data_IF_479477114663
#
_entry.id   IF_479477114663
#
_cell.length_a   1.000
_cell.length_b   1.000
_cell.length_c   1.000
_cell.angle_alpha   90.00
_cell.angle_beta   90.00
_cell.angle_gamma   90.00
#
_symmetry.space_group_name_H-M   'P 1'
#
loop_
_entity.id
_entity.type
_entity.pdbx_description
1 polymer ?
2 non-polymer ?
3 water ?
#
# COMPACT_ATOMS: atom_id res chain seq x y z
N UNK A 1 -20.48 -19.29 -13.04
CA UNK A 1 -19.43 -18.21 -12.90
C UNK A 1 -18.30 -18.41 -13.96
N UNK A 2 -17.43 -17.40 -14.12
CA UNK A 2 -16.21 -17.61 -14.92
C UNK A 2 -15.23 -18.42 -14.06
N UNK A 3 -14.21 -18.99 -14.69
CA UNK A 3 -13.15 -19.69 -14.02
C UNK A 3 -12.42 -18.78 -13.02
N UNK A 4 -11.88 -19.39 -11.95
CA UNK A 4 -11.11 -18.62 -11.00
C UNK A 4 -9.88 -18.10 -11.72
N UNK A 5 -9.44 -16.92 -11.32
CA UNK A 5 -8.24 -16.34 -11.86
C UNK A 5 -7.00 -17.07 -11.29
N UNK A 6 -6.16 -17.57 -12.18
CA UNK A 6 -4.90 -18.17 -11.77
C UNK A 6 -3.93 -17.11 -11.31
N UNK A 7 -3.51 -17.22 -10.04
CA UNK A 7 -2.81 -16.15 -9.36
C UNK A 7 -1.45 -16.66 -8.87
N UNK A 8 -0.41 -15.92 -9.21
CA UNK A 8 0.92 -16.20 -8.75
C UNK A 8 1.28 -15.13 -7.73
N UNK A 9 1.85 -15.54 -6.59
CA UNK A 9 2.30 -14.60 -5.60
C UNK A 9 3.83 -14.73 -5.49
N UNK A 10 4.52 -13.66 -5.92
CA UNK A 10 5.99 -13.61 -5.98
C UNK A 10 6.49 -12.86 -4.73
N UNK A 11 7.46 -13.44 -4.01
CA UNK A 11 7.90 -12.87 -2.73
C UNK A 11 6.91 -13.15 -1.61
N UNK A 12 6.30 -14.33 -1.69
CA UNK A 12 5.23 -14.75 -0.76
C UNK A 12 5.69 -14.97 0.69
N UNK A 13 6.98 -15.06 0.92
CA UNK A 13 7.48 -15.45 2.24
C UNK A 13 7.56 -14.29 3.23
N UNK A 14 7.39 -13.05 2.76
CA UNK A 14 7.39 -11.90 3.66
C UNK A 14 6.03 -11.66 4.30
N UNK A 15 5.95 -10.62 5.13
CA UNK A 15 4.77 -10.32 5.91
C UNK A 15 3.58 -9.93 5.04
N UNK A 16 3.80 -9.05 4.06
CA UNK A 16 2.77 -8.67 3.12
C UNK A 16 2.38 -9.85 2.23
N UNK A 17 3.35 -10.62 1.73
CA UNK A 17 3.08 -11.80 0.93
C UNK A 17 2.16 -12.78 1.65
N UNK A 18 2.41 -13.00 2.94
CA UNK A 18 1.58 -13.91 3.74
C UNK A 18 0.14 -13.42 3.82
N UNK A 19 -0.08 -12.12 3.94
CA UNK A 19 -1.43 -11.57 3.93
C UNK A 19 -2.13 -11.70 2.57
N UNK A 20 -1.39 -11.52 1.48
CA UNK A 20 -1.89 -11.83 0.15
C UNK A 20 -2.34 -13.28 0.03
N UNK A 21 -1.52 -14.19 0.56
CA UNK A 21 -1.86 -15.62 0.51
C UNK A 21 -3.23 -15.89 1.20
N UNK A 22 -3.44 -15.33 2.39
CA UNK A 22 -4.72 -15.49 3.08
C UNK A 22 -5.90 -15.00 2.28
N UNK A 23 -5.76 -13.80 1.71
CA UNK A 23 -6.83 -13.19 0.94
C UNK A 23 -7.14 -14.00 -0.32
N UNK A 24 -6.11 -14.37 -1.08
CA UNK A 24 -6.33 -15.08 -2.34
C UNK A 24 -6.91 -16.45 -2.08
N UNK A 25 -6.37 -17.13 -1.05
CA UNK A 25 -6.91 -18.42 -0.64
C UNK A 25 -8.42 -18.34 -0.39
N UNK A 26 -8.85 -17.28 0.30
CA UNK A 26 -10.23 -17.07 0.70
C UNK A 26 -11.12 -16.55 -0.45
N UNK A 27 -10.51 -15.87 -1.43
CA UNK A 27 -11.25 -15.28 -2.57
C UNK A 27 -11.97 -16.35 -3.42
N UNK A 28 -13.32 -16.27 -3.53
CA UNK A 28 -13.97 -17.29 -4.39
C UNK A 28 -13.63 -17.28 -5.89
N UNK A 29 -12.96 -16.23 -6.40
CA UNK A 29 -12.73 -16.10 -7.85
C UNK A 29 -11.26 -16.04 -8.22
N UNK A 30 -10.41 -16.44 -7.28
CA UNK A 30 -8.98 -16.41 -7.46
C UNK A 30 -8.44 -17.66 -6.82
N UNK A 31 -7.40 -18.22 -7.44
CA UNK A 31 -6.82 -19.43 -6.95
C UNK A 31 -5.31 -19.33 -7.07
N UNK A 32 -4.62 -19.83 -6.06
CA UNK A 32 -3.16 -19.75 -6.03
C UNK A 32 -2.57 -20.81 -6.94
N UNK A 33 -1.84 -20.36 -7.95
CA UNK A 33 -1.12 -21.27 -8.82
C UNK A 33 0.24 -21.63 -8.24
N UNK A 34 0.92 -20.67 -7.64
CA UNK A 34 2.21 -20.95 -7.03
C UNK A 34 2.58 -19.80 -6.15
N UNK A 35 3.46 -20.10 -5.19
CA UNK A 35 4.09 -19.11 -4.34
C UNK A 35 5.58 -19.19 -4.62
N UNK A 36 6.23 -18.03 -4.85
CA UNK A 36 7.64 -18.06 -5.22
C UNK A 36 8.51 -17.27 -4.27
N UNK A 37 9.77 -17.68 -4.24
CA UNK A 37 10.87 -16.95 -3.58
C UNK A 37 12.03 -16.80 -4.56
N UNK A 38 13.05 -16.02 -4.18
CA UNK A 38 14.21 -15.80 -5.07
C UNK A 38 14.91 -17.13 -5.36
N UNK A 39 15.70 -17.17 -6.43
CA UNK A 39 16.30 -18.43 -6.90
C UNK A 39 17.15 -19.18 -5.88
N UNK A 40 17.83 -18.43 -5.01
CA UNK A 40 18.75 -19.04 -4.05
C UNK A 40 18.33 -18.74 -2.62
N UNK A 41 17.02 -18.60 -2.41
CA UNK A 41 16.46 -18.27 -1.10
C UNK A 41 16.73 -19.37 -0.10
N UNK A 42 17.09 -18.97 1.12
CA UNK A 42 17.20 -19.92 2.21
C UNK A 42 15.85 -20.58 2.55
N UNK A 43 14.76 -20.04 2.03
CA UNK A 43 13.43 -20.57 2.34
C UNK A 43 12.81 -21.43 1.26
N UNK A 44 13.59 -21.70 0.22
CA UNK A 44 13.16 -22.55 -0.90
C UNK A 44 12.74 -23.95 -0.43
N UNK A 45 11.57 -24.40 -0.87
CA UNK A 45 11.08 -25.72 -0.51
C UNK A 45 10.32 -25.78 0.83
N UNK A 46 10.47 -24.76 1.66
CA UNK A 46 9.73 -24.71 2.92
C UNK A 46 8.27 -24.35 2.63
N UNK A 47 7.36 -24.82 3.48
CA UNK A 47 5.92 -24.51 3.30
C UNK A 47 5.68 -23.14 3.82
N UNK A 48 4.81 -22.37 3.15
CA UNK A 48 4.45 -21.02 3.62
C UNK A 48 3.99 -21.04 5.10
N UNK A 49 3.29 -22.10 5.50
CA UNK A 49 2.84 -22.23 6.90
C UNK A 49 3.95 -22.65 7.89
N UNK A 50 5.13 -23.05 7.39
CA UNK A 50 6.34 -23.16 8.24
C UNK A 50 6.81 -21.79 8.71
N UNK A 51 6.86 -20.83 7.79
CA UNK A 51 7.30 -19.46 8.11
C UNK A 51 6.17 -18.66 8.72
N UNK A 52 4.93 -18.97 8.36
CA UNK A 52 3.78 -18.20 8.83
C UNK A 52 2.71 -19.16 9.40
N UNK A 53 2.95 -19.68 10.62
CA UNK A 53 2.11 -20.78 11.10
C UNK A 53 0.67 -20.42 11.43
N UNK A 54 0.31 -19.14 11.40
CA UNK A 54 -1.10 -18.78 11.38
C UNK A 54 -1.82 -19.42 10.17
N UNK A 55 -1.08 -19.72 9.08
CA UNK A 55 -1.64 -20.38 7.90
C UNK A 55 -1.70 -21.92 8.00
N UNK A 56 -1.23 -22.48 9.11
CA UNK A 56 -1.20 -23.91 9.27
C UNK A 56 -2.59 -24.55 9.06
N UNK A 57 -2.63 -25.54 8.16
CA UNK A 57 -3.83 -26.26 7.80
C UNK A 57 -4.74 -25.49 6.83
N UNK A 58 -4.39 -24.24 6.52
CA UNK A 58 -5.23 -23.36 5.72
C UNK A 58 -4.57 -23.22 4.35
N UNK A 59 -3.32 -22.74 4.34
CA UNK A 59 -2.47 -22.82 3.14
C UNK A 59 -1.08 -23.39 3.51
N UNK A 60 -0.75 -24.55 2.96
CA UNK A 60 0.50 -25.24 3.25
C UNK A 60 1.31 -25.44 1.98
N UNK A 61 1.17 -24.54 1.02
CA UNK A 61 1.87 -24.68 -0.25
C UNK A 61 3.37 -24.44 -0.11
N UNK A 62 4.18 -25.14 -0.92
CA UNK A 62 5.64 -24.87 -0.83
C UNK A 62 6.03 -23.52 -1.44
N UNK A 63 7.13 -22.96 -0.94
CA UNK A 63 7.77 -21.77 -1.51
C UNK A 63 8.77 -22.19 -2.56
N UNK A 64 8.45 -21.92 -3.83
CA UNK A 64 9.25 -22.41 -4.95
C UNK A 64 10.30 -21.38 -5.37
N UNK A 65 11.58 -21.80 -5.47
CA UNK A 65 12.61 -20.87 -5.94
C UNK A 65 12.35 -20.56 -7.44
N UNK A 66 12.28 -19.28 -7.81
CA UNK A 66 12.10 -18.93 -9.21
C UNK A 66 13.35 -18.31 -9.77
N UNK A 67 13.88 -18.94 -10.81
CA UNK A 67 15.04 -18.39 -11.48
C UNK A 67 14.70 -17.84 -12.87
N UNK A 68 13.55 -18.27 -13.43
CA UNK A 68 13.08 -17.82 -14.74
C UNK A 68 11.56 -17.67 -14.69
N UNK A 69 11.09 -16.47 -15.02
CA UNK A 69 9.66 -16.13 -15.06
C UNK A 69 8.85 -17.10 -15.95
N UNK A 70 9.49 -17.61 -16.99
CA UNK A 70 8.80 -18.44 -17.97
C UNK A 70 8.47 -19.84 -17.44
N UNK A 71 9.09 -20.23 -16.32
CA UNK A 71 8.73 -21.45 -15.61
C UNK A 71 7.43 -21.29 -14.83
N UNK A 72 6.96 -20.05 -14.64
CA UNK A 72 5.75 -19.83 -13.85
C UNK A 72 4.64 -19.06 -14.57
N UNK A 73 4.96 -18.42 -15.69
CA UNK A 73 4.03 -17.48 -16.31
C UNK A 73 2.89 -18.13 -17.10
N UNK A 74 3.12 -19.34 -17.60
CA UNK A 74 2.11 -20.03 -18.41
C UNK A 74 0.85 -20.34 -17.60
N UNK A 75 -0.29 -19.99 -18.19
CA UNK A 75 -1.59 -20.10 -17.53
C UNK A 75 -1.72 -19.30 -16.23
N UNK A 76 -1.05 -18.15 -16.15
CA UNK A 76 -1.24 -17.23 -15.06
C UNK A 76 -2.03 -16.03 -15.59
N UNK A 77 -3.06 -15.63 -14.85
CA UNK A 77 -3.86 -14.44 -15.14
C UNK A 77 -3.32 -13.24 -14.34
N UNK A 78 -3.05 -13.45 -13.04
CA UNK A 78 -2.74 -12.33 -12.13
C UNK A 78 -1.43 -12.61 -11.41
N UNK A 79 -0.56 -11.61 -11.35
CA UNK A 79 0.66 -11.71 -10.59
C UNK A 79 0.69 -10.63 -9.53
N UNK A 80 0.87 -11.05 -8.28
CA UNK A 80 1.16 -10.08 -7.21
C UNK A 80 2.64 -10.11 -6.93
N UNK A 81 3.29 -8.96 -7.08
CA UNK A 81 4.73 -8.89 -6.68
C UNK A 81 4.89 -8.28 -5.29
N UNK A 82 5.13 -9.14 -4.29
CA UNK A 82 5.35 -8.65 -2.90
C UNK A 82 6.87 -8.62 -2.62
N UNK A 83 7.60 -8.03 -3.56
CA UNK A 83 9.04 -8.09 -3.60
C UNK A 83 9.58 -6.69 -3.42
N UNK A 84 10.91 -6.60 -3.34
CA UNK A 84 11.62 -5.31 -3.22
C UNK A 84 11.65 -4.55 -4.54
N UNK A 85 11.92 -3.24 -4.48
CA UNK A 85 11.85 -2.38 -5.69
C UNK A 85 12.66 -2.82 -6.87
N UNK A 86 13.91 -3.24 -6.65
CA UNK A 86 14.76 -3.59 -7.77
C UNK A 86 14.36 -4.93 -8.42
N UNK A 87 13.92 -5.89 -7.59
CA UNK A 87 13.32 -7.11 -8.11
C UNK A 87 12.04 -6.78 -8.93
N UNK A 88 11.17 -5.91 -8.43
CA UNK A 88 9.92 -5.59 -9.11
C UNK A 88 10.14 -4.90 -10.47
N UNK A 89 11.11 -4.00 -10.51
CA UNK A 89 11.57 -3.36 -11.73
C UNK A 89 11.98 -4.38 -12.80
N UNK A 90 12.70 -5.42 -12.37
CA UNK A 90 13.18 -6.49 -13.26
C UNK A 90 12.02 -7.40 -13.70
N UNK A 91 11.25 -7.84 -12.71
CA UNK A 91 10.17 -8.83 -12.91
C UNK A 91 8.89 -8.35 -13.60
N UNK A 92 8.38 -7.18 -13.23
CA UNK A 92 7.09 -6.70 -13.78
C UNK A 92 7.03 -6.76 -15.31
N UNK A 93 8.04 -6.17 -16.01
CA UNK A 93 7.99 -6.20 -17.48
C UNK A 93 7.95 -7.60 -18.07
N UNK A 94 8.66 -8.54 -17.44
CA UNK A 94 8.67 -9.90 -17.95
C UNK A 94 7.32 -10.57 -17.82
N UNK A 95 6.63 -10.32 -16.70
CA UNK A 95 5.29 -10.87 -16.51
C UNK A 95 4.25 -10.21 -17.43
N UNK A 96 4.38 -8.89 -17.64
CA UNK A 96 3.55 -8.17 -18.64
C UNK A 96 3.71 -8.75 -20.01
N UNK A 97 4.97 -8.96 -20.38
CA UNK A 97 5.32 -9.56 -21.65
C UNK A 97 4.72 -10.95 -21.87
N UNK A 98 4.56 -11.67 -20.77
CA UNK A 98 3.96 -13.00 -20.78
C UNK A 98 2.41 -12.96 -20.73
N UNK A 99 1.82 -11.77 -20.79
CA UNK A 99 0.36 -11.65 -20.84
C UNK A 99 -0.35 -11.62 -19.49
N UNK A 100 0.41 -11.38 -18.42
CA UNK A 100 -0.19 -11.34 -17.07
C UNK A 100 -0.61 -9.92 -16.70
N UNK A 101 -1.58 -9.82 -15.81
CA UNK A 101 -1.89 -8.57 -15.12
C UNK A 101 -1.02 -8.51 -13.85
N UNK A 102 -0.30 -7.40 -13.65
CA UNK A 102 0.66 -7.30 -12.56
C UNK A 102 0.25 -6.23 -11.53
N UNK A 103 0.09 -6.67 -10.28
CA UNK A 103 -0.10 -5.78 -9.15
C UNK A 103 1.22 -5.73 -8.41
N UNK A 104 1.91 -4.61 -8.56
CA UNK A 104 3.22 -4.44 -7.90
C UNK A 104 3.07 -3.69 -6.58
N UNK A 105 3.52 -4.31 -5.48
CA UNK A 105 3.44 -3.71 -4.14
C UNK A 105 4.64 -2.83 -3.85
N UNK A 106 5.67 -2.91 -4.68
CA UNK A 106 6.86 -2.12 -4.46
C UNK A 106 6.69 -0.68 -4.99
N UNK A 107 7.74 0.14 -4.80
CA UNK A 107 7.76 1.52 -5.26
C UNK A 107 8.15 1.70 -6.73
N UNK A 108 8.56 0.62 -7.39
CA UNK A 108 9.20 0.67 -8.70
C UNK A 108 8.42 1.38 -9.84
N UNK A 109 7.08 1.42 -9.75
CA UNK A 109 6.27 2.03 -10.82
C UNK A 109 5.29 3.12 -10.35
N UNK A 110 5.46 3.57 -9.11
CA UNK A 110 4.51 4.50 -8.48
C UNK A 110 4.57 5.94 -9.01
N UNK A 111 5.74 6.38 -9.45
CA UNK A 111 5.92 7.78 -9.80
C UNK A 111 6.42 7.89 -11.24
N UNK A 112 5.74 8.71 -12.03
CA UNK A 112 6.07 8.86 -13.46
C UNK A 112 7.23 9.83 -13.68
N UNK A 113 8.41 9.47 -13.15
CA UNK A 113 9.55 10.34 -13.16
C UNK A 113 10.82 9.54 -12.91
N UNK A 114 11.69 9.50 -13.91
CA UNK A 114 12.93 8.71 -13.88
C UNK A 114 13.92 9.22 -12.86
N UNK A 115 13.99 10.54 -12.72
CA UNK A 115 14.91 11.18 -11.76
C UNK A 115 14.54 10.81 -10.31
N UNK A 116 13.23 10.63 -10.09
CA UNK A 116 12.72 10.17 -8.80
C UNK A 116 13.41 8.87 -8.38
N UNK A 117 13.60 7.94 -9.32
CA UNK A 117 14.19 6.64 -8.99
C UNK A 117 15.69 6.75 -8.72
N UNK A 118 16.33 7.73 -9.36
CA UNK A 118 17.75 8.03 -9.11
C UNK A 118 17.98 8.37 -7.65
N UNK A 119 17.36 9.49 -7.22
CA UNK A 119 17.57 10.03 -5.89
C UNK A 119 17.17 9.02 -4.83
N UNK A 120 15.89 8.62 -4.86
CA UNK A 120 15.27 8.01 -3.69
C UNK A 120 15.33 6.49 -3.67
N UNK A 121 15.67 5.89 -4.83
CA UNK A 121 15.70 4.44 -4.96
C UNK A 121 17.06 3.89 -5.42
N UNK A 122 17.90 4.79 -5.92
CA UNK A 122 19.29 4.44 -6.23
C UNK A 122 19.58 3.83 -7.61
N UNK A 123 18.55 3.58 -8.43
CA UNK A 123 18.74 2.91 -9.74
C UNK A 123 18.17 3.70 -10.93
N UNK A 124 18.67 3.43 -12.13
CA UNK A 124 18.12 4.02 -13.36
C UNK A 124 16.94 3.18 -13.90
N UNK A 125 15.75 3.75 -13.84
CA UNK A 125 14.53 3.09 -14.29
C UNK A 125 14.58 2.86 -15.81
N UNK A 126 14.47 1.61 -16.24
CA UNK A 126 14.64 1.26 -17.64
C UNK A 126 13.33 1.16 -18.41
N UNK A 127 12.21 1.46 -17.76
CA UNK A 127 10.89 1.30 -18.40
C UNK A 127 10.01 2.55 -18.29
N UNK A 128 10.43 3.66 -18.91
CA UNK A 128 9.66 4.89 -18.81
C UNK A 128 8.26 4.78 -19.43
N UNK A 129 8.07 3.94 -20.45
CA UNK A 129 6.75 3.69 -21.00
C UNK A 129 5.80 2.98 -20.01
N UNK A 130 6.36 2.14 -19.13
CA UNK A 130 5.60 1.53 -18.02
C UNK A 130 5.31 2.48 -16.87
N UNK A 131 6.19 3.47 -16.65
CA UNK A 131 5.87 4.58 -15.73
C UNK A 131 4.62 5.38 -16.16
N UNK A 132 4.44 5.54 -17.47
CA UNK A 132 3.25 6.17 -18.07
C UNK A 132 2.02 5.27 -18.09
N UNK A 133 2.24 3.98 -18.26
CA UNK A 133 1.15 2.99 -18.27
C UNK A 133 0.57 2.63 -16.89
N UNK A 134 1.44 2.56 -15.88
CA UNK A 134 1.09 2.17 -14.50
C UNK A 134 -0.05 3.01 -13.92
N UNK A 135 -0.96 2.34 -13.23
CA UNK A 135 -2.02 3.02 -12.54
C UNK A 135 -1.68 2.97 -11.06
N UNK A 136 -1.70 4.14 -10.43
CA UNK A 136 -1.43 4.25 -9.01
C UNK A 136 -2.60 3.68 -8.23
N UNK A 137 -2.36 2.60 -7.47
CA UNK A 137 -3.45 1.85 -6.90
C UNK A 137 -4.04 2.42 -5.62
N UNK A 138 -4.16 3.74 -5.51
CA UNK A 138 -4.90 4.30 -4.40
C UNK A 138 -6.39 4.15 -4.79
N UNK A 139 -7.01 3.08 -4.29
CA UNK A 139 -8.21 2.53 -4.91
C UNK A 139 -9.42 3.45 -4.86
N UNK A 140 -9.56 4.24 -3.80
CA UNK A 140 -10.71 5.17 -3.66
C UNK A 140 -10.69 6.29 -4.73
N UNK A 141 -9.54 6.54 -5.35
CA UNK A 141 -9.40 7.68 -6.27
C UNK A 141 -9.03 7.30 -7.67
N UNK A 142 -8.92 5.99 -7.96
CA UNK A 142 -8.50 5.58 -9.29
C UNK A 142 -9.33 4.48 -9.91
N UNK A 143 -10.62 4.45 -9.57
CA UNK A 143 -11.51 3.36 -10.04
C UNK A 143 -11.54 3.21 -11.57
N UNK A 144 -11.74 4.31 -12.29
CA UNK A 144 -11.91 4.19 -13.75
C UNK A 144 -10.67 3.61 -14.44
N UNK A 145 -9.49 4.12 -14.09
CA UNK A 145 -8.24 3.60 -14.65
C UNK A 145 -7.91 2.17 -14.15
N UNK A 146 -8.29 1.84 -12.92
CA UNK A 146 -8.08 0.48 -12.42
C UNK A 146 -8.87 -0.56 -13.17
N UNK A 147 -10.00 -0.18 -13.77
CA UNK A 147 -10.83 -1.10 -14.52
C UNK A 147 -10.15 -1.72 -15.72
N UNK A 148 -9.23 -0.97 -16.32
CA UNK A 148 -8.50 -1.39 -17.51
C UNK A 148 -6.97 -1.52 -17.34
N UNK A 149 -6.48 -1.36 -16.11
CA UNK A 149 -5.03 -1.41 -15.85
C UNK A 149 -4.43 -2.83 -15.91
N UNK A 150 -3.34 -2.99 -16.65
CA UNK A 150 -2.58 -4.25 -16.58
C UNK A 150 -1.33 -4.16 -15.73
N UNK A 151 -0.90 -2.93 -15.43
CA UNK A 151 0.14 -2.69 -14.43
C UNK A 151 -0.39 -1.74 -13.36
N UNK A 152 -0.47 -2.23 -12.14
CA UNK A 152 -0.96 -1.47 -11.01
C UNK A 152 0.21 -1.30 -10.04
N UNK A 153 0.52 -0.04 -9.72
CA UNK A 153 1.57 0.25 -8.75
C UNK A 153 0.87 0.57 -7.44
N UNK A 154 0.87 -0.41 -6.52
CA UNK A 154 0.18 -0.25 -5.25
C UNK A 154 0.96 0.80 -4.42
N UNK A 155 0.25 1.80 -3.86
CA UNK A 155 0.89 2.85 -3.02
C UNK A 155 1.63 2.29 -1.80
N UNK A 156 2.61 3.05 -1.30
CA UNK A 156 3.27 2.73 -0.01
C UNK A 156 2.27 2.79 1.12
N UNK A 157 2.62 2.15 2.23
CA UNK A 157 1.74 2.08 3.40
C UNK A 157 1.50 3.48 4.00
N UNK A 158 2.56 4.23 4.30
CA UNK A 158 2.36 5.57 4.82
C UNK A 158 1.61 6.50 3.83
N UNK A 159 2.02 6.53 2.53
CA UNK A 159 1.28 7.31 1.52
C UNK A 159 -0.21 7.07 1.42
N UNK A 160 -0.66 5.84 1.65
CA UNK A 160 -2.07 5.53 1.55
C UNK A 160 -2.91 6.35 2.53
N UNK A 161 -2.65 6.24 3.84
CA UNK A 161 -3.40 7.01 4.84
C UNK A 161 -3.17 8.53 4.69
N UNK A 162 -1.94 8.92 4.35
CA UNK A 162 -1.65 10.35 4.10
C UNK A 162 -2.53 10.96 3.00
N UNK A 163 -2.65 10.24 1.87
CA UNK A 163 -3.39 10.78 0.73
C UNK A 163 -4.87 10.62 0.90
N UNK A 164 -5.33 9.56 1.56
CA UNK A 164 -6.75 9.48 1.83
C UNK A 164 -7.16 10.66 2.71
N UNK A 165 -6.32 11.02 3.68
CA UNK A 165 -6.57 12.19 4.51
C UNK A 165 -6.52 13.52 3.74
N UNK A 166 -5.49 13.71 2.92
CA UNK A 166 -5.21 15.04 2.37
C UNK A 166 -5.84 15.37 1.00
N UNK A 167 -5.99 14.34 0.16
CA UNK A 167 -6.37 14.61 -1.24
C UNK A 167 -7.71 15.35 -1.36
N UNK A 168 -8.77 14.84 -0.70
CA UNK A 168 -10.05 15.55 -0.87
C UNK A 168 -10.01 16.98 -0.29
N UNK A 169 -9.20 17.21 0.74
CA UNK A 169 -9.05 18.56 1.31
C UNK A 169 -8.34 19.52 0.36
N UNK A 170 -7.29 19.04 -0.31
CA UNK A 170 -6.52 19.82 -1.26
C UNK A 170 -7.32 20.07 -2.54
N UNK A 171 -7.86 19.01 -3.13
CA UNK A 171 -8.74 19.16 -4.29
C UNK A 171 -9.97 20.03 -3.98
N UNK A 172 -10.40 20.06 -2.72
CA UNK A 172 -11.52 20.91 -2.34
C UNK A 172 -11.13 22.36 -2.10
N UNK A 173 -9.84 22.66 -2.14
CA UNK A 173 -9.34 24.02 -1.91
C UNK A 173 -9.45 24.51 -0.46
N UNK A 174 -9.49 23.59 0.49
CA UNK A 174 -9.71 23.97 1.89
C UNK A 174 -8.45 24.40 2.62
N UNK A 175 -7.27 24.06 2.09
CA UNK A 175 -6.03 24.21 2.86
C UNK A 175 -5.19 25.37 2.36
N UNK A 176 -4.60 26.10 3.30
CA UNK A 176 -3.63 27.14 3.01
C UNK A 176 -2.29 26.41 2.87
N UNK A 177 -1.95 26.07 1.63
CA UNK A 177 -0.81 25.22 1.36
C UNK A 177 0.54 25.91 1.51
N UNK A 178 0.53 27.22 1.75
CA UNK A 178 1.77 27.93 2.07
C UNK A 178 2.36 27.50 3.44
N UNK A 179 1.53 26.86 4.27
CA UNK A 179 2.03 26.14 5.45
C UNK A 179 1.90 24.65 5.13
N UNK A 180 3.02 24.03 4.74
CA UNK A 180 3.04 22.62 4.30
C UNK A 180 2.38 21.74 5.35
N UNK A 181 1.43 20.89 4.93
CA UNK A 181 0.93 19.91 5.90
C UNK A 181 2.06 19.13 6.59
N UNK A 182 1.91 18.92 7.90
CA UNK A 182 2.86 18.14 8.67
C UNK A 182 2.29 16.75 8.99
N UNK A 183 2.90 15.74 8.40
CA UNK A 183 2.47 14.36 8.60
C UNK A 183 3.42 13.68 9.55
N UNK A 184 2.96 13.42 10.77
CA UNK A 184 3.71 12.63 11.73
C UNK A 184 3.11 11.24 11.80
N UNK A 185 3.89 10.25 11.45
CA UNK A 185 3.34 8.91 11.32
C UNK A 185 4.16 7.90 12.15
N UNK A 186 3.47 6.94 12.74
CA UNK A 186 4.11 5.83 13.47
C UNK A 186 3.66 4.51 12.90
N UNK A 187 4.63 3.62 12.61
CA UNK A 187 4.34 2.27 12.10
C UNK A 187 4.79 1.19 13.06
N UNK A 188 4.08 0.05 13.06
CA UNK A 188 4.59 -1.15 13.74
C UNK A 188 5.75 -1.71 12.93
N UNK A 189 6.54 -2.59 13.55
CA UNK A 189 7.78 -3.10 12.95
C UNK A 189 7.62 -4.01 11.71
N UNK A 190 6.43 -4.60 11.51
CA UNK A 190 6.22 -5.43 10.29
C UNK A 190 6.43 -4.62 8.99
N UNK A 191 6.28 -3.30 9.09
CA UNK A 191 6.49 -2.42 7.91
C UNK A 191 7.95 -2.38 7.42
N UNK A 192 8.91 -2.70 8.28
CA UNK A 192 10.30 -2.91 7.85
C UNK A 192 10.52 -4.21 7.06
N UNK A 193 9.56 -5.14 7.09
CA UNK A 193 9.68 -6.37 6.32
C UNK A 193 10.28 -7.50 7.16
N UNK A 194 10.15 -8.72 6.64
CA UNK A 194 10.65 -9.92 7.29
C UNK A 194 12.15 -10.03 7.01
N UNK A 195 12.95 -9.86 8.01
CA UNK A 195 14.39 -9.76 7.75
C UNK A 195 15.09 -9.66 9.07
N UNK A 196 16.22 -10.32 9.13
CA UNK A 196 17.08 -10.22 10.26
C UNK A 196 17.93 -8.95 10.07
N UNK A 197 17.57 -7.87 10.76
CA UNK A 197 18.45 -6.68 10.80
C UNK A 197 18.51 -6.16 12.24
N UNK A 198 19.57 -5.46 12.58
CA UNK A 198 19.71 -4.89 13.92
C UNK A 198 18.53 -3.95 14.26
N UNK A 199 18.18 -3.07 13.32
CA UNK A 199 17.19 -2.02 13.58
C UNK A 199 15.74 -2.52 13.80
N UNK A 200 15.38 -3.70 13.25
CA UNK A 200 14.07 -4.28 13.59
C UNK A 200 14.15 -5.46 14.61
N UNK A 201 15.34 -5.66 15.17
CA UNK A 201 15.56 -6.67 16.21
C UNK A 201 14.77 -6.23 17.46
N UNK A 202 14.22 -7.20 18.20
CA UNK A 202 13.25 -6.88 19.25
C UNK A 202 13.74 -5.78 20.20
N UNK A 203 14.93 -5.98 20.78
CA UNK A 203 15.41 -5.07 21.82
C UNK A 203 15.81 -3.68 21.31
N UNK A 204 15.94 -3.55 19.99
CA UNK A 204 16.32 -2.29 19.37
C UNK A 204 15.13 -1.35 19.12
N UNK A 205 13.89 -1.79 19.32
CA UNK A 205 12.72 -0.97 19.00
C UNK A 205 12.06 -0.35 20.26
N UNK A 206 11.67 0.91 20.16
CA UNK A 206 11.06 1.67 21.27
C UNK A 206 10.12 2.69 20.58
N UNK A 207 10.63 3.90 20.36
CA UNK A 207 9.99 4.87 19.48
C UNK A 207 11.12 5.77 19.02
N UNK A 208 11.24 5.93 17.70
CA UNK A 208 12.27 6.81 17.11
C UNK A 208 11.85 7.26 15.73
N UNK A 209 11.98 8.58 15.43
CA UNK A 209 11.82 9.05 14.05
C UNK A 209 12.95 8.52 13.20
N UNK A 210 12.70 8.34 11.90
CA UNK A 210 13.77 7.94 10.97
C UNK A 210 13.46 8.53 9.60
N UNK A 211 14.42 8.47 8.69
CA UNK A 211 14.19 9.03 7.35
C UNK A 211 13.77 10.49 7.42
N UNK A 212 14.31 11.20 8.40
CA UNK A 212 13.96 12.59 8.60
C UNK A 212 14.43 13.47 7.42
N UNK A 213 13.46 14.06 6.72
CA UNK A 213 13.75 14.78 5.47
C UNK A 213 14.42 13.89 4.40
N UNK A 214 14.33 12.57 4.49
CA UNK A 214 14.99 11.73 3.47
C UNK A 214 14.15 10.54 3.02
N UNK A 215 13.03 10.28 3.68
CA UNK A 215 12.23 9.11 3.36
C UNK A 215 11.63 9.14 1.94
N UNK A 216 11.76 8.03 1.21
CA UNK A 216 11.25 7.91 -0.16
C UNK A 216 9.74 8.02 -0.28
N UNK A 217 9.01 7.86 0.83
CA UNK A 217 7.58 8.09 0.81
C UNK A 217 7.20 9.55 0.71
N UNK A 218 8.09 10.47 1.13
CA UNK A 218 7.76 11.87 1.06
C UNK A 218 7.48 12.33 -0.38
N UNK A 219 8.45 12.15 -1.31
CA UNK A 219 8.15 12.57 -2.69
C UNK A 219 6.95 11.85 -3.34
N UNK A 220 6.74 10.57 -3.04
CA UNK A 220 5.55 9.88 -3.51
C UNK A 220 4.27 10.66 -3.13
N UNK A 221 4.19 11.03 -1.86
CA UNK A 221 3.04 11.77 -1.36
C UNK A 221 2.93 13.15 -2.02
N UNK A 222 4.04 13.91 -2.05
CA UNK A 222 4.06 15.28 -2.60
C UNK A 222 3.70 15.32 -4.08
N UNK A 223 4.26 14.40 -4.85
CA UNK A 223 4.04 14.38 -6.28
C UNK A 223 2.56 14.01 -6.57
N UNK A 224 2.05 12.99 -5.90
CA UNK A 224 0.70 12.57 -6.18
C UNK A 224 -0.36 13.57 -5.69
N UNK A 225 -0.10 14.21 -4.55
CA UNK A 225 -0.98 15.26 -4.02
C UNK A 225 -0.85 16.57 -4.80
N UNK A 226 0.30 16.77 -5.43
CA UNK A 226 0.60 18.02 -6.11
C UNK A 226 0.87 19.14 -5.12
N UNK A 227 1.31 18.77 -3.92
CA UNK A 227 1.66 19.74 -2.89
C UNK A 227 2.75 19.24 -1.99
N UNK A 228 3.63 20.16 -1.58
CA UNK A 228 4.72 19.84 -0.66
C UNK A 228 4.20 19.59 0.74
N UNK A 229 4.75 18.55 1.38
CA UNK A 229 4.41 18.17 2.74
C UNK A 229 5.66 17.94 3.59
N UNK A 230 5.50 18.03 4.91
CA UNK A 230 6.49 17.46 5.84
C UNK A 230 6.00 16.03 6.20
N UNK A 231 6.88 15.04 6.03
CA UNK A 231 6.57 13.65 6.34
C UNK A 231 7.64 13.06 7.28
N UNK A 232 7.24 12.75 8.52
CA UNK A 232 8.17 12.15 9.48
C UNK A 232 7.66 10.81 10.01
N UNK A 233 8.26 9.70 9.53
CA UNK A 233 7.86 8.37 10.05
C UNK A 233 8.60 8.03 11.34
N UNK A 234 8.02 7.12 12.13
CA UNK A 234 8.54 6.73 13.45
C UNK A 234 8.30 5.24 13.55
N UNK A 235 9.28 4.51 14.10
CA UNK A 235 9.13 3.08 14.31
C UNK A 235 8.72 2.90 15.76
N UNK A 236 7.57 2.29 15.98
CA UNK A 236 7.07 2.01 17.32
C UNK A 236 7.17 0.54 17.67
N UNK A 237 7.13 0.22 18.96
CA UNK A 237 7.31 -1.15 19.38
C UNK A 237 5.97 -1.90 19.51
N UNK A 238 5.34 -2.15 18.36
CA UNK A 238 4.18 -2.99 18.27
C UNK A 238 4.34 -3.52 16.83
N UNK A 239 3.78 -4.72 16.54
CA UNK A 239 4.01 -5.34 15.18
C UNK A 239 3.28 -4.70 13.98
N UNK A 240 2.07 -4.20 14.19
CA UNK A 240 1.16 -3.90 13.09
C UNK A 240 0.39 -2.61 13.31
N UNK A 241 0.18 -1.87 12.22
CA UNK A 241 -0.58 -0.64 12.26
C UNK A 241 0.21 0.62 11.96
N UNK A 242 -0.45 1.56 11.29
CA UNK A 242 0.10 2.90 11.11
C UNK A 242 -0.94 3.89 11.61
N UNK A 243 -0.50 4.84 12.46
CA UNK A 243 -1.34 5.99 12.80
C UNK A 243 -0.62 7.24 12.29
N UNK A 244 -1.34 8.14 11.60
CA UNK A 244 -0.77 9.41 11.18
C UNK A 244 -1.56 10.54 11.79
N UNK A 245 -0.84 11.52 12.34
CA UNK A 245 -1.44 12.75 12.83
C UNK A 245 -1.01 13.88 11.90
N UNK A 246 -1.99 14.47 11.22
CA UNK A 246 -1.68 15.40 10.15
C UNK A 246 -2.21 16.78 10.49
N UNK A 247 -1.28 17.75 10.60
CA UNK A 247 -1.61 19.09 11.05
C UNK A 247 -1.51 20.07 9.90
N UNK A 248 -2.60 20.80 9.65
CA UNK A 248 -2.64 21.77 8.55
C UNK A 248 -3.21 23.12 8.96
N UNK A 249 -2.93 24.13 8.14
CA UNK A 249 -3.63 25.41 8.23
C UNK A 249 -4.73 25.47 7.17
N UNK A 250 -5.95 25.76 7.62
CA UNK A 250 -7.11 25.95 6.74
C UNK A 250 -7.09 27.32 6.11
N UNK A 251 -7.71 27.46 4.94
CA UNK A 251 -7.95 28.81 4.40
C UNK A 251 -8.88 29.63 5.29
N UNK A 252 -8.74 30.94 5.23
CA UNK A 252 -9.62 31.86 5.97
C UNK A 252 -11.11 31.49 5.79
N UNK A 253 -11.81 31.35 6.91
CA UNK A 253 -13.25 31.09 6.86
C UNK A 253 -13.70 29.64 6.73
N UNK A 254 -12.79 28.72 6.41
CA UNK A 254 -13.12 27.30 6.32
C UNK A 254 -13.49 26.76 7.71
N UNK A 255 -14.60 26.02 7.77
CA UNK A 255 -15.16 25.59 9.05
C UNK A 255 -15.07 24.08 9.22
N UNK A 256 -15.28 23.61 10.46
CA UNK A 256 -15.42 22.16 10.72
C UNK A 256 -16.48 21.50 9.79
N UNK A 257 -17.64 22.13 9.65
CA UNK A 257 -18.71 21.66 8.77
C UNK A 257 -18.27 21.45 7.33
N UNK A 258 -17.48 22.36 6.79
CA UNK A 258 -16.97 22.24 5.42
C UNK A 258 -15.97 21.11 5.24
N UNK A 259 -15.13 20.87 6.26
CA UNK A 259 -14.22 19.75 6.23
C UNK A 259 -15.01 18.43 6.24
N UNK A 260 -15.97 18.33 7.16
CA UNK A 260 -16.87 17.18 7.29
C UNK A 260 -17.60 16.87 5.96
N UNK A 261 -18.14 17.91 5.31
CA UNK A 261 -18.86 17.75 4.03
C UNK A 261 -17.97 17.18 2.95
N UNK A 262 -16.76 17.72 2.85
CA UNK A 262 -15.78 17.21 1.88
C UNK A 262 -15.42 15.72 2.14
N UNK A 263 -15.16 15.36 3.40
CA UNK A 263 -14.80 13.97 3.73
C UNK A 263 -15.96 13.01 3.50
N UNK A 264 -17.16 13.45 3.88
CA UNK A 264 -18.37 12.65 3.71
C UNK A 264 -18.67 12.42 2.23
N UNK A 265 -18.49 13.45 1.43
CA UNK A 265 -18.71 13.34 -0.02
C UNK A 265 -17.66 12.41 -0.67
N UNK A 266 -16.41 12.55 -0.25
CA UNK A 266 -15.34 11.68 -0.75
C UNK A 266 -15.53 10.20 -0.34
N UNK A 267 -15.93 9.93 0.91
CA UNK A 267 -15.79 8.56 1.46
C UNK A 267 -17.03 7.92 2.06
N UNK A 268 -18.15 8.64 1.99
CA UNK A 268 -19.39 8.18 2.61
C UNK A 268 -19.81 6.82 2.07
N UNK A 269 -19.56 6.59 0.77
CA UNK A 269 -19.91 5.37 0.07
C UNK A 269 -18.68 4.51 -0.25
N UNK A 270 -17.53 4.80 0.34
CA UNK A 270 -16.31 4.03 0.12
C UNK A 270 -16.17 2.99 1.23
N UNK A 271 -16.34 1.69 0.89
CA UNK A 271 -16.49 0.64 1.92
C UNK A 271 -15.25 0.36 2.77
N UNK A 272 -14.05 0.68 2.26
CA UNK A 272 -12.84 0.52 3.05
C UNK A 272 -12.44 1.77 3.84
N UNK A 273 -13.24 2.82 3.81
CA UNK A 273 -12.92 3.94 4.66
C UNK A 273 -13.96 4.02 5.78
N UNK A 274 -13.51 4.19 7.01
CA UNK A 274 -14.43 4.47 8.13
C UNK A 274 -14.23 5.88 8.68
N UNK A 275 -15.27 6.70 8.52
CA UNK A 275 -15.24 8.09 8.95
C UNK A 275 -15.74 8.25 10.37
N UNK A 276 -14.95 8.90 11.22
CA UNK A 276 -15.36 9.26 12.57
C UNK A 276 -15.95 10.66 12.45
N UNK A 277 -17.24 10.80 12.74
CA UNK A 277 -17.89 12.10 12.79
C UNK A 277 -17.35 12.99 13.89
N UNK A 278 -17.06 12.39 15.04
CA UNK A 278 -16.47 13.13 16.13
C UNK A 278 -15.37 12.31 16.78
N UNK A 279 -14.29 12.99 17.19
CA UNK A 279 -13.16 12.30 17.83
C UNK A 279 -12.26 11.58 16.83
N UNK A 280 -11.22 10.94 17.35
CA UNK A 280 -10.14 10.42 16.50
C UNK A 280 -9.88 8.93 16.79
N UNK A 281 -9.51 8.13 15.77
CA UNK A 281 -9.32 6.71 16.00
C UNK A 281 -8.08 6.29 16.80
N UNK A 282 -8.22 5.14 17.48
CA UNK A 282 -7.14 4.48 18.18
C UNK A 282 -6.63 3.37 17.25
N UNK A 283 -5.32 3.21 17.22
CA UNK A 283 -4.72 2.28 16.27
C UNK A 283 -5.21 0.82 16.40
N UNK A 284 -5.41 0.29 17.62
CA UNK A 284 -5.83 -1.11 17.72
C UNK A 284 -7.17 -1.45 17.04
N UNK A 285 -8.01 -0.46 16.75
CA UNK A 285 -9.34 -0.77 16.27
C UNK A 285 -9.38 -1.05 14.77
N UNK A 286 -8.25 -0.86 14.10
CA UNK A 286 -8.14 -1.23 12.68
C UNK A 286 -7.14 -2.39 12.45
N UNK A 287 -6.33 -2.75 13.45
CA UNK A 287 -5.36 -3.81 13.28
C UNK A 287 -6.08 -5.14 12.95
N UNK A 288 -5.61 -5.86 11.92
CA UNK A 288 -6.30 -7.10 11.49
C UNK A 288 -7.49 -6.86 10.56
N UNK A 289 -7.78 -5.58 10.26
CA UNK A 289 -8.92 -5.19 9.39
C UNK A 289 -8.42 -4.43 8.16
N UNK A 290 -9.20 -4.45 7.06
CA UNK A 290 -8.71 -3.84 5.80
C UNK A 290 -9.05 -2.34 5.63
N UNK A 291 -9.49 -1.67 6.68
CA UNK A 291 -9.95 -0.26 6.58
C UNK A 291 -8.85 0.79 6.72
N UNK A 292 -9.18 2.00 6.30
CA UNK A 292 -8.51 3.21 6.76
C UNK A 292 -9.56 4.00 7.57
N UNK A 293 -9.25 4.29 8.83
CA UNK A 293 -10.15 5.01 9.75
C UNK A 293 -9.72 6.46 9.84
N UNK A 294 -10.63 7.41 9.64
CA UNK A 294 -10.29 8.85 9.62
C UNK A 294 -11.20 9.67 10.51
N UNK A 295 -10.61 10.42 11.44
CA UNK A 295 -11.30 11.44 12.25
C UNK A 295 -10.54 12.76 12.15
N UNK A 296 -11.11 13.85 12.68
CA UNK A 296 -10.44 15.14 12.60
C UNK A 296 -11.01 16.11 13.61
N UNK A 297 -10.31 17.23 13.81
CA UNK A 297 -10.73 18.27 14.74
C UNK A 297 -10.24 19.59 14.16
N UNK A 298 -10.97 20.65 14.46
CA UNK A 298 -10.68 21.98 13.93
C UNK A 298 -10.66 22.98 15.09
N UNK A 299 -9.73 23.91 15.08
CA UNK A 299 -9.81 25.03 16.00
C UNK A 299 -9.36 26.25 15.26
N UNK A 300 -10.28 27.20 15.07
CA UNK A 300 -10.00 28.36 14.23
C UNK A 300 -9.46 27.91 12.88
N UNK A 301 -8.30 28.42 12.49
CA UNK A 301 -7.71 28.08 11.17
C UNK A 301 -6.81 26.84 11.18
N UNK A 302 -6.78 26.09 12.28
CA UNK A 302 -5.99 24.87 12.37
C UNK A 302 -6.83 23.61 12.30
N UNK A 303 -6.31 22.66 11.54
CA UNK A 303 -6.94 21.38 11.34
C UNK A 303 -5.94 20.27 11.71
N UNK A 304 -6.42 19.28 12.48
CA UNK A 304 -5.71 18.03 12.70
C UNK A 304 -6.56 16.86 12.17
N UNK A 305 -6.01 16.11 11.23
CA UNK A 305 -6.63 14.86 10.74
C UNK A 305 -5.84 13.68 11.31
N UNK A 306 -6.55 12.69 11.82
CA UNK A 306 -5.92 11.46 12.33
C UNK A 306 -6.41 10.27 11.50
N UNK A 307 -5.48 9.56 10.87
CA UNK A 307 -5.80 8.38 10.03
C UNK A 307 -5.05 7.13 10.50
N UNK A 308 -5.73 5.99 10.55
CA UNK A 308 -5.09 4.72 10.92
C UNK A 308 -5.35 3.68 9.84
N UNK A 309 -4.49 2.67 9.75
CA UNK A 309 -4.75 1.56 8.87
C UNK A 309 -3.90 0.46 9.45
N UNK A 310 -4.16 -0.78 9.02
CA UNK A 310 -3.22 -1.84 9.28
C UNK A 310 -2.17 -1.76 8.15
N UNK A 311 -0.90 -1.57 8.51
CA UNK A 311 0.13 -1.37 7.50
C UNK A 311 0.26 -2.51 6.48
N UNK A 312 -0.05 -3.74 6.86
CA UNK A 312 0.02 -4.91 5.96
C UNK A 312 -1.26 -5.12 5.14
N UNK A 313 -2.34 -4.44 5.54
CA UNK A 313 -3.64 -4.66 4.92
C UNK A 313 -4.01 -3.51 4.00
N UNK A 314 -4.74 -2.49 4.49
CA UNK A 314 -4.96 -1.30 3.64
C UNK A 314 -3.62 -0.62 3.21
N UNK A 315 -2.59 -0.69 4.05
CA UNK A 315 -1.27 -0.21 3.65
C UNK A 315 -0.51 -1.07 2.63
N UNK A 316 -1.04 -2.25 2.29
CA UNK A 316 -0.34 -3.16 1.36
C UNK A 316 -1.27 -4.20 0.70
N UNK A 317 -1.40 -5.39 1.30
CA UNK A 317 -2.09 -6.55 0.68
C UNK A 317 -3.58 -6.35 0.39
N UNK A 318 -4.32 -5.73 1.33
CA UNK A 318 -5.77 -5.54 1.12
C UNK A 318 -6.02 -4.51 0.02
N UNK A 319 -5.18 -3.45 -0.04
CA UNK A 319 -5.28 -2.51 -1.13
C UNK A 319 -4.98 -3.15 -2.50
N UNK A 320 -3.96 -4.00 -2.55
CA UNK A 320 -3.65 -4.76 -3.76
C UNK A 320 -4.85 -5.60 -4.21
N UNK A 321 -5.48 -6.31 -3.28
CA UNK A 321 -6.63 -7.18 -3.61
C UNK A 321 -7.85 -6.33 -3.98
N UNK A 322 -8.05 -5.23 -3.26
CA UNK A 322 -9.09 -4.25 -3.62
C UNK A 322 -8.93 -3.77 -5.07
N UNK A 323 -7.71 -3.39 -5.47
CA UNK A 323 -7.41 -3.04 -6.86
C UNK A 323 -7.75 -4.15 -7.84
N UNK A 324 -7.45 -5.40 -7.46
CA UNK A 324 -7.71 -6.56 -8.28
C UNK A 324 -9.21 -6.78 -8.43
N UNK A 325 -9.97 -6.60 -7.34
CA UNK A 325 -11.44 -6.66 -7.40
C UNK A 325 -12.01 -5.65 -8.38
N UNK A 326 -11.53 -4.42 -8.32
CA UNK A 326 -11.94 -3.38 -9.24
C UNK A 326 -11.59 -3.74 -10.71
N UNK A 327 -10.35 -4.18 -10.92
CA UNK A 327 -9.86 -4.60 -12.22
C UNK A 327 -10.65 -5.75 -12.83
N UNK A 328 -11.09 -6.70 -11.99
CA UNK A 328 -11.73 -7.87 -12.59
C UNK A 328 -13.23 -7.93 -12.44
N UNK A 329 -13.81 -6.83 -11.94
CA UNK A 329 -15.26 -6.76 -11.83
C UNK A 329 -15.88 -7.46 -10.61
N UNK A 330 -15.07 -7.77 -9.59
CA UNK A 330 -15.55 -8.38 -8.34
C UNK A 330 -15.97 -7.29 -7.34
N UNK A 331 -16.84 -7.67 -6.40
CA UNK A 331 -17.23 -6.74 -5.31
C UNK A 331 -15.95 -6.19 -4.72
N UNK A 332 -15.93 -4.88 -4.53
CA UNK A 332 -14.74 -4.14 -4.09
C UNK A 332 -14.05 -4.73 -2.84
N UNK A 333 -14.85 -5.17 -1.86
CA UNK A 333 -14.25 -5.76 -0.65
C UNK A 333 -14.25 -7.30 -0.64
N UNK A 334 -14.51 -7.94 -1.78
CA UNK A 334 -14.47 -9.40 -1.81
C UNK A 334 -13.15 -9.99 -1.28
N UNK A 335 -13.28 -10.91 -0.32
CA UNK A 335 -12.20 -11.60 0.44
C UNK A 335 -11.62 -10.77 1.59
N UNK A 336 -11.98 -9.50 1.69
CA UNK A 336 -11.28 -8.60 2.61
C UNK A 336 -11.98 -8.52 3.96
N UNK A 337 -13.25 -8.90 3.95
CA UNK A 337 -14.20 -8.59 5.03
C UNK A 337 -15.09 -9.78 5.41
X LIG B 1 -8.95 -22.98 -4.54
X LIG B 1 -8.71 -21.54 -4.51
X LIG B 1 -10.36 -23.32 -4.78
X LIG B 1 -8.17 -23.59 -5.62
X LIG B 1 -8.53 -23.56 -3.26
X LIG C 1 10.45 -0.62 -2.23
X LIG C 1 11.25 0.51 -1.79
X LIG C 1 10.13 -0.45 -3.65
X LIG C 1 11.23 -1.81 -2.04
X LIG C 1 9.20 -0.63 -1.49
X LIG D 1 -19.50 -3.60 -5.18
X LIG D 1 -19.74 -4.33 -3.94
X LIG D 1 -18.07 -3.21 -5.31
X LIG D 1 -19.97 -4.44 -6.30
X LIG D 1 -20.30 -2.37 -5.17
X LIG E 1 -15.77 6.42 -8.03
X LIG E 1 -14.50 6.39 -7.29
X LIG E 1 -16.62 7.49 -7.49
X LIG E 1 -15.50 6.67 -9.45
X LIG E 1 -16.46 5.12 -7.93
X LIG F 1 7.68 -8.16 3.66
X LIG F 1 8.82 -7.33 3.26
X LIG F 1 6.51 -7.37 4.10
X LIG F 1 7.23 -8.91 2.50
X LIG F 1 8.22 -9.08 4.68
X LIG G 1 6.70 0.40 0.73
X LIG G 1 7.12 1.66 0.11
X LIG G 1 7.80 -0.01 1.59
X LIG G 1 5.40 0.47 1.47
X LIG G 1 6.56 -0.56 -0.38
X LIG H 1 -20.30 21.29 12.81
X LIG H 1 -19.28 22.25 13.27
X LIG H 1 -21.49 22.00 12.36
X LIG H 1 -19.75 20.46 11.72
X LIG H 1 -20.75 20.44 13.92
X LIG I 1 -18.96 8.73 15.09
X LIG I 1 -18.42 10.02 15.56
X LIG I 1 -20.38 8.67 15.43
X LIG I 1 -18.90 8.48 13.61
X LIG I 1 -18.25 7.69 15.87
X LIG J 1 17.64 6.82 9.55
X LIG J 1 19.08 6.95 9.25
X LIG J 1 16.86 6.81 8.29
X LIG J 1 17.42 5.50 10.18
X LIG J 1 17.27 7.93 10.45
X LIG K 1 10.42 1.71 5.83
X LIG K 1 11.82 2.10 5.52
X LIG K 1 9.53 2.84 6.10
X LIG K 1 9.90 0.96 4.68
X LIG K 1 10.38 0.79 6.97
#
# INVERSE_FOLDING_TARGET
SNAMLNTLIVGASGYAGAELVSYVNRHPHMTITALTVSAQSNDAGKLISDLHPQLKGIVDLPLQPMSDVRDFSADVDVVFLATAHEVSHDLAPQFLQAGCVVFDLSGAFRVNDRAFYEKYYGFTHQYPELLEQAVYGLAEWNVDKLNTANLIAVPGCYPTAAQLSLKPLIDGGLLDLTQWPVINATSGVSGAGRKAAISNSFCEVSLQPYGVFTHRHQPEIAVHLGAEVIFTPHLGNFPRGILETITCRLKAGVTHAQVADVLQKAYGDKPLVRLYDKGVPALKNVVGLPFCDIGFAVQGEHLIVVATEDNLLKGAAAQAVQCANIRFGFAETQSLI
SO4 S O1 O2 O3 O4
SO4 S O1 O2 O3 O4
SO4 S O1 O2 O3 O4
SO4 S O1 O2 O3 O4
SO4 S O1 O2 O3 O4
SO4 S O1 O2 O3 O4
SO4 S O1 O2 O3 O4
SO4 S O1 O2 O3 O4
SO4 S O1 O2 O3 O4
SO4 S O1 O2 O3 O4
#
